data_IF_642583277847
#
_entry.id   IF_642583277847
#
_cell.length_a   1.000
_cell.length_b   1.000
_cell.length_c   1.000
_cell.angle_alpha   90.00
_cell.angle_beta   90.00
_cell.angle_gamma   90.00
#
_symmetry.space_group_name_H-M   'P 1'
#
loop_
_entity.id
_entity.type
_entity.pdbx_description
1 polymer ?
#
# COMPACT_ATOMS: atom_id res chain seq x y z
N UNK A 1 11.40 42.77 21.23
CA UNK A 1 10.19 41.55 21.74
C UNK A 1 10.27 40.56 21.26
N UNK A 2 10.28 40.25 19.60
CA UNK A 2 10.05 38.79 18.61
C UNK A 2 11.69 37.97 19.27
N UNK A 3 12.39 38.78 19.37
CA UNK A 3 14.22 38.22 19.48
C UNK A 3 14.37 37.21 20.55
N UNK A 4 13.71 37.93 21.88
CA UNK A 4 13.55 37.20 23.16
C UNK A 4 13.01 36.27 23.31
N UNK A 5 11.58 36.19 22.61
CA UNK A 5 10.52 35.77 22.92
C UNK A 5 10.82 34.08 21.58
N UNK A 6 12.04 34.63 20.55
CA UNK A 6 11.97 33.53 19.53
C UNK A 6 13.27 32.40 20.57
N UNK A 7 14.25 33.31 21.04
CA UNK A 7 15.35 32.69 21.89
C UNK A 7 14.90 31.78 23.21
N UNK A 8 13.60 32.44 23.77
CA UNK A 8 13.07 31.64 25.55
C UNK A 8 12.73 30.50 24.72
N UNK A 9 11.80 30.36 23.76
CA UNK A 9 11.27 28.79 22.69
C UNK A 9 12.43 28.14 22.70
N UNK A 10 13.41 28.48 22.09
CA UNK A 10 14.84 27.66 22.29
C UNK A 10 15.41 27.06 22.79
N UNK A 11 15.25 27.58 24.01
CA UNK A 11 15.92 27.57 25.33
C UNK A 11 14.56 26.20 26.07
N UNK A 12 13.51 26.77 26.31
CA UNK A 12 12.35 25.98 27.11
C UNK A 12 12.05 24.54 26.53
N UNK A 13 12.04 24.01 25.05
CA UNK A 13 10.70 23.22 24.20
C UNK A 13 12.15 22.22 24.09
N UNK A 14 13.28 22.52 22.90
CA UNK A 14 13.74 21.48 22.42
C UNK A 14 14.57 20.49 22.64
N UNK A 15 14.90 20.57 24.11
CA UNK A 15 15.36 19.36 24.65
C UNK A 15 15.06 18.94 26.37
N UNK A 16 14.71 17.90 25.89
CA UNK A 16 14.88 16.49 26.99
C UNK A 16 13.64 15.91 26.64
N UNK A 17 13.40 14.12 26.38
CA UNK A 17 14.33 13.00 26.65
C UNK A 17 15.32 12.01 25.83
N UNK A 18 15.52 12.98 24.68
CA UNK A 18 16.47 11.72 23.82
C UNK A 18 17.70 11.60 23.40
N UNK A 19 18.50 12.67 23.95
CA UNK A 19 20.60 12.72 24.23
C UNK A 19 20.97 11.77 24.68
N UNK A 20 21.69 10.98 24.23
CA UNK A 20 22.34 10.01 24.72
C UNK A 20 23.56 10.76 25.70
N UNK A 21 23.95 10.01 26.68
CA UNK A 21 25.08 10.84 27.93
C UNK A 21 26.48 10.94 27.19
N UNK A 22 27.06 10.67 25.96
CA UNK A 22 28.26 10.46 25.72
C UNK A 22 28.90 11.68 24.99
N UNK A 23 28.59 12.94 24.92
CA UNK A 23 29.00 14.41 25.09
C UNK A 23 27.43 15.46 24.69
N UNK A 24 26.91 15.58 25.50
CA UNK A 24 25.48 16.59 25.45
C UNK A 24 25.60 17.59 24.54
N UNK A 25 26.91 18.63 25.09
CA UNK A 25 27.21 19.60 24.62
C UNK A 25 27.77 19.94 23.15
N UNK A 26 28.07 18.61 22.40
CA UNK A 26 28.43 18.66 21.24
C UNK A 26 27.51 18.49 20.26
N UNK A 27 26.40 17.80 20.90
CA UNK A 27 25.11 17.48 20.35
C UNK A 27 24.36 18.93 20.04
N UNK A 28 24.02 19.46 21.20
CA UNK A 28 23.48 20.86 21.17
C UNK A 28 24.08 21.99 20.68
N UNK A 29 25.91 21.62 20.47
CA UNK A 29 26.40 22.94 19.70
C UNK A 29 26.18 22.62 18.05
N UNK A 30 26.38 21.45 17.65
CA UNK A 30 26.02 20.84 16.69
C UNK A 30 24.70 21.50 16.19
N UNK A 31 23.59 20.77 17.01
CA UNK A 31 21.41 21.79 16.42
C UNK A 31 21.81 23.40 16.27
N UNK A 32 22.64 23.90 17.14
CA UNK A 32 22.29 25.04 17.22
C UNK A 32 23.20 25.58 16.19
N UNK A 33 24.29 25.20 15.80
CA UNK A 33 25.09 25.29 14.47
C UNK A 33 24.25 25.32 12.95
N UNK A 34 23.66 23.95 13.19
CA UNK A 34 23.17 23.95 12.19
C UNK A 34 21.30 24.96 12.11
N UNK A 35 20.85 25.21 12.63
CA UNK A 35 19.80 25.88 13.03
C UNK A 35 20.09 27.12 12.59
N UNK A 36 21.49 27.62 13.18
CA UNK A 36 22.03 29.26 12.62
C UNK A 36 22.13 29.13 11.13
N UNK A 37 23.00 27.77 10.93
CA UNK A 37 22.88 27.83 9.84
C UNK A 37 21.71 28.19 8.53
N UNK A 38 20.71 27.24 8.91
CA UNK A 38 19.45 26.76 7.98
C UNK A 38 18.70 28.67 7.82
N UNK A 39 18.93 28.65 9.38
CA UNK A 39 18.13 30.14 9.49
C UNK A 39 18.31 31.13 8.45
N UNK A 40 20.16 31.04 8.42
CA UNK A 40 20.67 32.35 7.74
C UNK A 40 20.93 31.48 6.50
N UNK A 41 20.38 30.92 5.68
CA UNK A 41 20.09 30.77 4.69
C UNK A 41 18.94 31.19 3.72
N UNK A 42 17.97 30.53 4.77
CA UNK A 42 16.45 30.88 4.51
C UNK A 42 16.16 32.45 4.58
N UNK A 43 17.04 33.48 5.29
CA UNK A 43 17.10 34.71 5.28
C UNK A 43 17.67 35.06 3.80
N UNK A 44 18.70 34.62 3.25
CA UNK A 44 19.19 35.56 2.01
C UNK A 44 18.20 34.96 1.44
N UNK A 45 17.76 33.52 1.14
CA UNK A 45 16.90 33.41 0.25
C UNK A 45 15.53 34.11 0.11
N UNK A 46 15.00 34.45 1.51
CA UNK A 46 13.98 35.51 1.55
C UNK A 46 14.26 36.61 0.76
N UNK A 47 15.45 37.12 1.50
CA UNK A 47 15.83 38.43 0.97
C UNK A 47 16.12 38.36 -0.75
N UNK A 48 16.22 37.64 -1.66
CA UNK A 48 16.11 37.09 -3.13
C UNK A 48 15.10 36.98 -3.54
N UNK A 49 14.17 36.46 -2.77
CA UNK A 49 12.75 36.41 -3.39
C UNK A 49 12.34 37.80 -2.94
N UNK A 50 12.30 38.80 -2.26
CA UNK A 50 11.78 39.90 -1.74
C UNK A 50 12.38 41.02 -3.03
N UNK A 51 13.60 41.03 -3.36
CA UNK A 51 14.40 41.71 -3.84
C UNK A 51 13.91 41.98 -5.78
N UNK A 52 13.00 40.89 -6.04
CA UNK A 52 12.94 40.43 -7.27
C UNK A 52 13.65 40.00 -8.66
N UNK A 53 15.20 39.66 -7.24
CA UNK A 53 16.04 38.61 -8.02
C UNK A 53 15.26 37.08 -8.53
N UNK A 54 13.60 37.30 -8.39
CA UNK A 54 13.51 35.76 -9.15
C UNK A 54 13.60 35.43 -10.26
N UNK A 55 14.05 36.15 -11.41
CA UNK A 55 14.60 36.16 -12.28
C UNK A 55 15.56 35.12 -12.32
N UNK A 56 16.58 35.72 -11.72
CA UNK A 56 18.42 34.87 -11.42
C UNK A 56 17.45 33.15 -10.55
N UNK A 57 16.62 33.30 -10.42
CA UNK A 57 15.77 31.73 -9.98
C UNK A 57 14.97 31.51 -10.76
N UNK A 58 14.60 31.48 -11.68
CA UNK A 58 14.03 31.14 -13.23
C UNK A 58 14.86 30.97 -14.21
N UNK A 59 15.96 31.14 -14.27
CA UNK A 59 16.98 30.63 -15.36
C UNK A 59 18.02 29.46 -14.98
N UNK A 60 16.99 28.03 -14.80
CA UNK A 60 18.05 26.83 -15.09
C UNK A 60 17.12 25.80 -14.63
N UNK A 61 16.03 25.58 -14.77
CA UNK A 61 15.05 25.03 -14.67
C UNK A 61 14.42 25.03 -15.79
N UNK A 62 14.40 24.31 -16.86
CA UNK A 62 13.34 24.49 -18.72
C UNK A 62 12.03 23.41 -18.07
N UNK A 63 11.04 24.28 -17.63
CA UNK A 63 9.90 23.62 -16.66
C UNK A 63 9.61 21.96 -16.98
N UNK A 64 9.81 22.08 -19.01
CA UNK A 64 9.30 21.14 -19.51
C UNK A 64 10.06 19.95 -19.09
N UNK A 65 11.63 19.85 -19.01
CA UNK A 65 12.73 19.12 -19.00
C UNK A 65 12.59 18.95 -17.10
N UNK A 66 12.31 20.07 -15.95
CA UNK A 66 12.43 19.51 -15.21
C UNK A 66 11.25 18.52 -14.81
N UNK A 67 9.75 19.00 -15.38
CA UNK A 67 8.86 18.23 -14.80
C UNK A 67 8.85 16.84 -15.61
N UNK A 68 9.19 16.33 -16.68
CA UNK A 68 9.64 15.17 -17.08
C UNK A 68 10.91 14.53 -16.52
N UNK A 69 11.70 15.04 -16.01
CA UNK A 69 12.74 14.48 -15.06
C UNK A 69 12.16 14.14 -13.62
N UNK A 70 11.33 15.18 -13.03
CA UNK A 70 10.53 14.55 -11.96
C UNK A 70 9.29 13.52 -11.95
N UNK A 71 8.60 13.58 -13.01
CA UNK A 71 7.72 12.31 -13.72
C UNK A 71 8.51 11.15 -13.91
N UNK A 72 9.61 10.90 -14.71
CA UNK A 72 10.71 9.81 -14.50
C UNK A 72 11.28 9.19 -13.13
N UNK A 73 11.60 10.31 -12.09
CA UNK A 73 11.99 10.28 -10.67
C UNK A 73 11.12 9.53 -10.03
N UNK A 74 9.81 9.82 -9.84
CA UNK A 74 8.66 9.11 -9.68
C UNK A 74 7.94 7.96 -10.56
N UNK A 75 8.12 7.52 -11.87
CA UNK A 75 8.02 6.36 -12.17
C UNK A 75 9.03 5.46 -11.13
N UNK A 76 10.56 6.23 -11.48
CA UNK A 76 11.29 4.99 -10.84
C UNK A 76 11.11 4.94 -9.21
N UNK A 77 10.56 5.66 -8.15
CA UNK A 77 10.32 5.76 -7.32
C UNK A 77 9.25 4.34 -7.31
N UNK A 78 7.99 5.40 -8.20
CA UNK A 78 6.78 3.74 -7.98
C UNK A 78 7.35 2.34 -8.75
N UNK A 79 8.22 2.45 -9.36
CA UNK A 79 8.54 0.66 -9.73
C UNK A 79 9.18 0.26 -9.02
N UNK A 80 10.35 1.27 -7.79
CA UNK A 80 10.83 0.41 -6.68
C UNK A 80 9.76 0.18 -5.68
N UNK A 81 9.31 0.79 -5.22
CA UNK A 81 8.01 0.43 -4.18
C UNK A 81 7.12 -0.40 -4.87
N UNK A 82 6.70 -1.05 -6.07
CA UNK A 82 6.38 -1.35 -6.93
C UNK A 82 6.70 -2.98 -6.62
N UNK A 83 8.56 -2.51 -7.11
CA UNK A 83 9.32 -4.00 -6.28
C UNK A 83 9.36 -4.87 -5.28
N UNK A 84 8.96 -3.86 -3.78
CA UNK A 84 8.84 -4.30 -2.89
C UNK A 84 8.18 -4.14 -2.29
N UNK A 85 6.63 -4.15 -3.34
CA UNK A 85 5.21 -4.91 -3.02
C UNK A 85 5.33 -6.22 -3.18
N UNK A 86 5.98 -6.69 -4.54
CA UNK A 86 5.91 -7.55 -5.51
C UNK A 86 7.11 -8.66 -4.66
N UNK A 87 8.04 -8.27 -3.93
CA UNK A 87 9.10 -9.18 -3.11
C UNK A 87 8.34 -9.59 -1.78
N UNK A 88 7.70 -8.63 -1.18
CA UNK A 88 6.70 -8.79 0.06
C UNK A 88 5.47 -9.99 -0.22
N UNK A 89 5.20 -9.82 -1.74
CA UNK A 89 4.16 -10.56 -2.05
C UNK A 89 4.92 -12.27 -2.23
N UNK A 90 5.85 -12.48 -2.67
CA UNK A 90 6.27 -13.50 -3.11
C UNK A 90 6.69 -13.97 -1.63
N UNK A 91 7.20 -13.50 -0.47
CA UNK A 91 7.41 -13.60 0.57
C UNK A 91 6.60 -14.24 1.28
N UNK A 92 5.05 -13.86 0.78
CA UNK A 92 3.63 -14.46 1.49
C UNK A 92 3.49 -13.54 3.03
N UNK A 93 2.50 -13.41 2.73
CA UNK A 93 1.66 -12.97 4.15
C UNK A 93 1.28 -13.65 5.46
N UNK A 94 2.54 -13.59 6.55
CA UNK A 94 2.03 -14.48 7.41
C UNK A 94 1.04 -14.34 8.43
N UNK A 95 0.08 -15.52 8.35
CA UNK A 95 -1.19 -15.22 8.65
C UNK A 95 -1.27 -15.60 10.57
N UNK A 96 0.16 -16.34 10.41
CA UNK A 96 0.34 -16.89 12.45
C UNK A 96 2.25 -16.36 12.01
N UNK A 97 2.32 -16.04 13.56
CA UNK A 97 3.75 -16.33 13.34
C UNK A 97 4.31 -17.25 14.43
N UNK A 98 4.84 -18.62 13.32
CA UNK A 98 5.22 -19.69 13.53
C UNK A 98 6.63 -19.27 13.49
N UNK A 99 7.65 -19.87 14.43
CA UNK A 99 8.95 -19.77 14.31
C UNK A 99 9.68 -20.93 13.33
N UNK A 100 9.38 -21.41 12.38
CA UNK A 100 9.68 -22.22 10.72
C UNK A 100 11.27 -21.91 10.81
N UNK A 101 11.74 -22.74 11.08
CA UNK A 101 13.30 -22.54 10.79
C UNK A 101 13.53 -22.46 9.24
N UNK A 102 14.54 -20.97 9.08
CA UNK A 102 14.65 -20.71 7.44
C UNK A 102 14.99 -22.25 6.75
N UNK A 103 13.90 -22.30 5.72
CA UNK A 103 14.20 -22.74 4.65
C UNK A 103 14.87 -21.56 4.04
N UNK A 104 15.78 -21.07 3.29
CA UNK A 104 15.80 -20.46 2.35
C UNK A 104 14.61 -20.48 1.04
N UNK A 105 14.50 -19.37 0.68
CA UNK A 105 13.71 -18.94 -0.46
C UNK A 105 14.54 -20.38 -1.38
N UNK A 106 14.11 -21.31 -2.08
CA UNK A 106 14.96 -21.69 -3.12
C UNK A 106 14.39 -20.71 -4.34
N UNK A 107 15.65 -20.30 -4.49
CA UNK A 107 15.48 -20.03 -5.93
C UNK A 107 15.11 -20.84 -7.02
N UNK A 108 14.33 -20.84 -7.76
CA UNK A 108 13.48 -21.75 -8.72
C UNK A 108 14.04 -21.06 -9.86
N UNK A 109 14.75 -21.48 -10.69
CA UNK A 109 15.27 -20.71 -11.84
C UNK A 109 14.00 -20.99 -13.23
N UNK A 110 13.15 -22.01 -12.61
CA UNK A 110 11.84 -21.49 -13.37
C UNK A 110 10.57 -21.11 -12.81
N UNK A 111 9.35 -20.51 -12.79
CA UNK A 111 8.50 -20.07 -12.59
C UNK A 111 7.51 -21.36 -12.16
N UNK A 112 7.11 -21.39 -11.00
CA UNK A 112 5.96 -22.45 -10.77
C UNK A 112 4.76 -22.85 -11.58
N UNK A 113 4.84 -21.66 -12.98
CA UNK A 113 4.24 -22.41 -14.09
C UNK A 113 4.82 -22.95 -15.07
N UNK A 114 6.44 -23.04 -15.37
CA UNK A 114 6.88 -23.36 -16.12
C UNK A 114 7.69 -24.58 -15.80
N UNK A 115 7.85 -24.92 -14.44
CA UNK A 115 7.74 -26.19 -13.86
C UNK A 115 6.95 -27.30 -14.53
N UNK A 116 5.48 -26.52 -13.94
CA UNK A 116 4.26 -27.59 -14.47
C UNK A 116 4.04 -27.54 -15.76
N UNK A 117 4.34 -26.67 -17.01
CA UNK A 117 4.34 -26.87 -17.75
C UNK A 117 5.51 -28.14 -18.14
N UNK A 118 6.54 -28.22 -17.99
CA UNK A 118 7.44 -29.33 -18.22
C UNK A 118 7.65 -30.43 -17.43
N UNK A 119 6.60 -30.56 -16.38
CA UNK A 119 5.84 -31.92 -16.08
C UNK A 119 4.51 -32.14 -16.59
N UNK A 120 4.08 -31.55 -17.36
CA UNK A 120 3.13 -31.93 -18.12
C UNK A 120 3.84 -32.65 -19.56
N UNK A 121 4.44 -31.37 -20.05
CA UNK A 121 5.00 -32.08 -21.62
C UNK A 121 5.87 -33.23 -21.07
N UNK A 122 6.81 -33.39 -19.62
CA UNK A 122 7.41 -34.98 -19.92
C UNK A 122 6.70 -35.95 -19.12
N UNK A 123 5.33 -35.75 -19.13
CA UNK A 123 4.34 -36.24 -18.29
C UNK A 123 5.02 -36.79 -17.37
N UNK A 124 5.83 -36.34 -16.16
CA UNK A 124 5.94 -36.19 -15.21
C UNK A 124 5.34 -36.52 -13.78
N UNK A 125 3.86 -37.34 -14.00
CA UNK A 125 2.92 -37.02 -12.88
C UNK A 125 2.11 -38.55 -13.22
N UNK A 126 1.39 -39.21 -11.79
CA UNK A 126 1.20 -40.06 -11.43
C UNK A 126 0.06 -39.92 -11.04
N UNK A 127 -1.17 -40.13 -12.16
CA UNK A 127 -2.52 -40.30 -11.76
C UNK A 127 -2.89 -41.30 -11.32
N UNK A 128 -4.05 -41.07 -10.32
CA UNK A 128 -5.41 -42.20 -9.58
C UNK A 128 -6.09 -42.79 -10.55
N UNK A 129 -5.92 -43.72 -10.52
CA UNK A 129 -6.74 -44.67 -11.73
C UNK A 129 -7.90 -45.04 -10.97
N UNK A 130 -9.03 -44.20 -11.21
CA UNK A 130 -10.65 -44.16 -10.28
C UNK A 130 -11.35 -45.55 -11.40
N UNK A 131 -10.53 -46.66 -10.92
CA UNK A 131 -11.57 -47.58 -11.36
C UNK A 131 -13.43 -47.41 -10.79
N UNK A 132 -14.09 -48.10 -11.58
CA UNK A 132 -15.50 -48.51 -10.74
C UNK A 132 -15.65 -49.73 -11.30
N UNK A 133 -15.76 -50.56 -10.47
CA UNK A 133 -15.88 -52.04 -10.37
C UNK A 133 -14.92 -53.27 -11.34
N UNK A 134 -13.54 -52.31 -10.99
CA UNK A 134 -12.52 -53.40 -11.28
C UNK A 134 -12.31 -53.43 -13.25
N UNK A 135 -13.10 -52.64 -13.70
CA UNK A 135 -12.87 -51.47 -15.07
C UNK A 135 -12.49 -50.50 -15.13
N UNK A 136 -11.71 -49.84 -16.17
CA UNK A 136 -11.18 -48.40 -16.27
C UNK A 136 -12.70 -48.02 -16.84
N UNK A 137 -13.52 -46.88 -16.15
CA UNK A 137 -14.74 -46.25 -17.09
C UNK A 137 -14.20 -46.34 -18.52
N UNK A 138 -15.36 -46.63 -19.20
CA UNK A 138 -15.14 -46.21 -20.87
C UNK A 138 -15.13 -44.48 -20.98
N UNK A 139 -14.05 -44.25 -21.50
CA UNK A 139 -13.97 -42.97 -21.65
C UNK A 139 -15.10 -42.33 -22.00
N UNK A 140 -15.67 -41.23 -21.48
CA UNK A 140 -17.14 -40.33 -21.76
C UNK A 140 -17.03 -40.66 -23.08
N UNK A 141 -18.33 -41.16 -23.42
CA UNK A 141 -18.29 -41.76 -24.80
C UNK A 141 -19.10 -40.58 -26.07
N UNK A 142 -19.42 -39.66 -25.21
CA UNK A 142 -19.88 -38.16 -25.78
C UNK A 142 -18.74 -37.36 -25.22
N UNK A 143 -18.23 -36.75 -26.53
CA UNK A 143 -17.49 -35.24 -26.08
C UNK A 143 -17.92 -34.54 -25.26
N UNK A 144 -17.08 -34.33 -24.45
CA UNK A 144 -18.23 -32.84 -23.59
C UNK A 144 -18.29 -31.74 -24.55
N UNK A 145 -18.06 -31.61 -25.31
CA UNK A 145 -18.24 -30.02 -26.23
C UNK A 145 -19.41 -30.62 -27.12
N UNK A 146 -19.66 -31.93 -27.54
CA UNK A 146 -21.27 -32.13 -27.39
C UNK A 146 -22.34 -32.15 -26.91
N UNK A 147 -21.99 -32.74 -25.60
CA UNK A 147 -22.96 -32.82 -24.51
C UNK A 147 -22.88 -31.23 -24.18
N UNK A 148 -22.48 -30.26 -24.16
CA UNK A 148 -22.53 -28.84 -24.08
C UNK A 148 -23.72 -28.35 -25.18
N UNK A 149 -23.23 -28.70 -26.33
CA UNK A 149 -23.83 -28.28 -27.44
C UNK A 149 -25.71 -28.74 -27.29
N UNK A 150 -25.79 -29.77 -27.49
CA UNK A 150 -26.84 -30.45 -26.76
C UNK A 150 -27.95 -29.87 -26.20
N UNK A 151 -27.08 -29.56 -25.02
CA UNK A 151 -28.01 -28.68 -23.55
C UNK A 151 -28.17 -27.50 -24.12
N UNK A 152 -27.32 -26.76 -24.96
CA UNK A 152 -27.61 -25.02 -25.60
C UNK A 152 -28.68 -25.42 -26.92
N UNK A 153 -29.10 -26.37 -27.67
CA UNK A 153 -29.89 -26.63 -28.07
C UNK A 153 -30.86 -26.98 -27.52
N UNK A 154 -31.16 -27.21 -26.68
CA UNK A 154 -32.54 -28.05 -26.13
C UNK A 154 -32.81 -26.93 -25.03
N UNK A 155 -32.13 -26.22 -25.06
CA UNK A 155 -33.07 -24.94 -23.77
C UNK A 155 -33.95 -24.09 -25.05
N UNK A 156 -35.35 -23.89 -24.24
CA UNK A 156 -35.91 -22.92 -24.89
C UNK A 156 -35.48 -21.52 -24.96
N UNK A 157 -35.84 -20.81 -26.22
CA UNK A 157 -35.24 -19.14 -26.54
C UNK A 157 -35.63 -18.80 -25.15
N UNK A 158 -34.77 -17.65 -24.54
CA UNK A 158 -34.51 -16.62 -23.52
C UNK A 158 -35.70 -16.25 -23.77
N UNK A 159 -36.45 -15.61 -21.90
CA UNK A 159 -37.10 -14.83 -22.68
C UNK A 159 -36.64 -12.49 -22.31
N UNK A 160 -37.15 -11.71 -23.47
CA UNK A 160 -36.62 -10.76 -23.64
C UNK A 160 -36.53 -10.12 -22.68
N UNK A 161 -35.25 -9.15 -22.74
CA UNK A 161 -34.78 -8.09 -21.72
C UNK A 161 -35.88 -7.51 -20.95
N UNK A 162 -36.85 -6.88 -21.58
CA UNK A 162 -38.12 -6.72 -20.92
C UNK A 162 -39.21 -7.08 -20.53
N UNK A 163 -38.67 -8.48 -20.50
CA UNK A 163 -40.35 -9.28 -19.38
C UNK A 163 -39.38 -9.88 -18.66
N UNK A 164 -38.12 -9.86 -18.02
CA UNK A 164 -37.64 -10.11 -17.08
C UNK A 164 -37.36 -9.24 -15.78
N UNK A 165 -38.71 -9.36 -15.02
CA UNK A 165 -38.61 -8.80 -13.88
C UNK A 165 -37.42 -9.12 -13.00
N UNK A 166 -36.73 -7.59 -12.91
CA UNK A 166 -35.86 -8.34 -12.26
C UNK A 166 -35.70 -7.73 -10.37
N UNK A 167 -35.02 -9.00 -9.65
CA UNK A 167 -35.23 -8.40 -8.09
C UNK A 167 -34.85 -6.70 -7.97
N UNK A 168 -35.28 -6.32 -7.10
CA UNK A 168 -35.13 -4.82 -6.77
C UNK A 168 -33.12 -5.00 -6.21
N UNK A 169 -32.66 -3.82 -6.34
CA UNK A 169 -31.23 -3.77 -6.05
C UNK A 169 -31.09 -3.46 -4.66
N UNK A 170 -30.49 -4.78 -4.18
CA UNK A 170 -30.28 -4.36 -2.82
C UNK A 170 -29.13 -3.49 -2.55
N UNK A 171 -29.17 -2.19 -2.24
CA UNK A 171 -27.96 -1.31 -2.20
C UNK A 171 -27.99 -1.37 -0.52
N UNK A 172 -26.29 -2.00 -0.64
CA UNK A 172 -25.60 -2.22 0.91
C UNK A 172 -25.11 -0.82 1.36
N UNK A 173 -25.76 -0.16 2.34
CA UNK A 173 -24.83 1.47 2.59
C UNK A 173 -23.42 0.97 2.28
N UNK A 174 -22.63 2.06 2.44
CA UNK A 174 -21.44 2.29 2.17
C UNK A 174 -20.97 2.64 3.59
N UNK A 175 -19.28 2.40 4.01
CA UNK A 175 -18.73 2.75 5.49
C UNK A 175 -19.03 4.41 5.45
N UNK A 176 -18.66 5.39 5.24
CA UNK A 176 -19.32 6.63 5.03
C UNK A 176 -20.89 6.76 5.75
N UNK A 177 -21.62 6.03 4.78
CA UNK A 177 -23.19 6.14 5.18
C UNK A 177 -23.45 5.65 6.38
N UNK A 178 -22.67 4.91 6.91
CA UNK A 178 -22.68 3.68 7.96
C UNK A 178 -22.40 4.58 8.83
N UNK A 179 -21.45 5.30 9.08
CA UNK A 179 -20.56 5.99 9.94
C UNK A 179 -21.23 7.25 9.86
N UNK A 180 -21.84 8.35 9.23
CA UNK A 180 -22.85 8.89 9.67
C UNK A 180 -23.80 8.95 9.78
N UNK A 181 -24.80 7.81 9.77
CA UNK A 181 -25.47 6.99 10.76
C UNK A 181 -25.11 6.85 12.26
N UNK A 182 -24.11 6.28 12.21
CA UNK A 182 -23.92 6.41 13.89
C UNK A 182 -23.91 7.27 14.64
N UNK A 183 -23.25 8.27 13.81
CA UNK A 183 -23.23 9.86 14.16
C UNK A 183 -24.83 10.18 14.80
N UNK A 184 -25.58 10.36 13.48
CA UNK A 184 -26.45 10.77 13.88
C UNK A 184 -27.16 9.66 14.88
N UNK A 185 -27.31 8.36 15.12
CA UNK A 185 -27.61 7.95 16.82
C UNK A 185 -26.99 8.69 17.30
N UNK A 186 -25.75 8.84 17.67
CA UNK A 186 -25.09 9.15 19.29
C UNK A 186 -24.89 7.96 19.83
N UNK A 187 -23.96 8.40 21.00
CA UNK A 187 -23.67 7.50 21.82
C UNK A 187 -23.36 7.65 23.14
N UNK A 188 -23.45 7.09 23.94
CA UNK A 188 -23.27 7.56 25.60
C UNK A 188 -21.78 7.46 25.76
N UNK A 189 -20.91 9.13 26.49
CA UNK A 189 -19.80 8.66 26.60
C UNK A 189 -19.40 8.69 28.24
N UNK A 190 -18.36 7.82 28.40
CA UNK A 190 -18.27 7.15 29.61
C UNK A 190 -17.93 8.97 30.80
N UNK A 191 -18.14 9.02 31.84
CA UNK A 191 -17.95 9.84 32.75
C UNK A 191 -16.83 10.40 33.07
N UNK A 192 -16.21 11.48 33.03
CA UNK A 192 -14.71 11.61 33.72
C UNK A 192 -14.44 11.74 35.08
N UNK A 193 -13.89 11.30 35.77
CA UNK A 193 -13.28 11.39 37.31
C UNK A 193 -13.02 12.85 37.18
N UNK A 194 -13.18 14.02 38.55
CA UNK A 194 -13.32 15.32 38.51
C UNK A 194 -12.06 14.89 39.65
N UNK A 195 -10.91 14.56 39.64
CA UNK A 195 -9.98 14.75 40.65
C UNK A 195 -9.64 16.05 41.29
N UNK A 196 -9.90 16.04 42.49
CA UNK A 196 -9.91 17.23 43.67
C UNK A 196 -8.64 17.79 43.53
N UNK A 197 -9.49 19.48 42.83
CA UNK A 197 -8.39 20.70 43.00
C UNK A 197 -8.63 20.96 44.71
N UNK A 198 -8.06 20.24 45.37
CA UNK A 198 -7.95 21.30 47.01
C UNK A 198 -6.78 22.61 46.96
N UNK A 199 -7.48 23.32 47.60
CA UNK A 199 -6.30 24.49 47.24
C UNK A 199 -5.68 25.00 48.88
#
# INVERSE_FOLDING_TARGET
>A
MLYMYINKIISDYLCTPRVQPSSPEDHYRAVCRALATESSELRVFLTKVFTNDAESLRIKADAQSSRQELAKLAFSDWARFWMQVVDELRRGVRLKKINFNHHSPTEYELTPYEILMEDIRSRKYNLRKVMVNGDIPPKVKKDAHAVILEFIRSRPPLRKATDRKLAPLKRNPSPREQLLDSIRKGRVLKPVAQGLKNR
#
